data_IF_815477002158
#
_entry.id   IF_815477002158
#
_cell.length_a   1.000
_cell.length_b   1.000
_cell.length_c   1.000
_cell.angle_alpha   90.00
_cell.angle_beta   90.00
_cell.angle_gamma   90.00
#
_symmetry.space_group_name_H-M   'P 1'
#
loop_
_entity.id
_entity.type
_entity.pdbx_description
1 polymer ?
#
# COMPACT_ATOMS: atom_id res chain seq x y z
N UNK A 1 -17.60 23.18 -2.38
CA UNK A 1 -18.72 23.35 -1.23
C UNK A 1 -17.93 21.74 -0.64
N UNK A 2 -16.70 21.74 0.28
CA UNK A 2 -16.85 21.09 1.80
C UNK A 2 -16.54 19.46 1.27
N UNK A 3 -16.03 18.88 0.42
CA UNK A 3 -16.45 17.50 0.43
C UNK A 3 -15.07 16.77 0.83
N UNK A 4 -14.01 17.58 1.88
CA UNK A 4 -13.21 16.17 2.72
C UNK A 4 -13.87 16.90 4.23
N UNK A 5 -14.48 18.05 4.44
CA UNK A 5 -15.31 18.56 5.80
C UNK A 5 -16.27 17.74 6.63
N UNK A 6 -17.37 17.47 5.51
CA UNK A 6 -17.94 16.46 6.26
C UNK A 6 -18.11 15.30 6.49
N UNK A 7 -16.49 14.78 6.31
CA UNK A 7 -16.56 13.50 6.90
C UNK A 7 -15.56 13.10 8.29
N UNK A 8 -16.39 12.14 8.96
CA UNK A 8 -16.77 12.02 10.09
C UNK A 8 -15.59 11.00 10.44
N UNK A 9 -14.88 11.14 11.50
CA UNK A 9 -13.79 10.07 11.99
C UNK A 9 -14.82 9.12 12.95
N UNK A 10 -14.77 7.70 12.37
CA UNK A 10 -15.18 6.68 13.57
C UNK A 10 -14.08 6.16 13.83
N UNK A 11 -13.90 6.15 15.11
CA UNK A 11 -13.02 5.48 16.07
C UNK A 11 -12.72 3.75 16.10
N UNK A 12 -13.01 3.15 15.42
CA UNK A 12 -13.02 1.68 14.96
C UNK A 12 -12.13 1.09 14.05
N UNK A 13 -10.66 0.67 14.07
CA UNK A 13 -10.34 -0.45 14.43
C UNK A 13 -8.39 -0.16 14.39
N UNK A 14 -7.50 -0.96 14.89
CA UNK A 14 -6.66 -1.00 15.47
C UNK A 14 -6.20 -0.76 13.97
N UNK A 15 -5.20 0.86 14.12
CA UNK A 15 -3.91 1.22 13.56
C UNK A 15 -3.87 2.39 12.80
N UNK A 16 -5.38 2.69 12.48
CA UNK A 16 -5.57 4.09 11.47
C UNK A 16 -7.01 4.22 11.23
N UNK A 17 -7.03 5.80 11.27
CA UNK A 17 -8.78 6.37 11.52
C UNK A 17 -9.38 6.42 9.88
N UNK A 18 -10.46 5.39 10.18
CA UNK A 18 -11.46 5.66 9.11
C UNK A 18 -11.94 6.71 9.11
N UNK A 19 -12.30 7.35 7.64
CA UNK A 19 -13.37 8.34 7.56
C UNK A 19 -14.81 7.66 6.83
N UNK A 20 -15.51 8.34 7.01
CA UNK A 20 -16.88 8.13 6.29
C UNK A 20 -17.87 9.47 5.75
N UNK A 21 -17.80 8.88 4.71
CA UNK A 21 -19.38 10.32 4.09
C UNK A 21 -20.24 9.80 4.20
N UNK A 22 -21.12 10.47 5.37
CA UNK A 22 -22.66 9.70 5.67
C UNK A 22 -21.92 8.59 6.41
N UNK A 23 -22.77 7.12 5.56
CA UNK A 23 -22.52 5.98 6.14
C UNK A 23 -21.67 5.28 5.41
N UNK A 24 -20.83 5.72 4.33
CA UNK A 24 -19.74 4.77 3.41
C UNK A 24 -18.25 5.31 4.05
N UNK A 25 -17.36 4.20 4.48
CA UNK A 25 -16.30 4.18 4.47
C UNK A 25 -15.72 4.40 3.49
N UNK A 26 -14.34 5.43 3.82
CA UNK A 26 -13.41 5.92 2.78
C UNK A 26 -11.98 5.55 3.18
N UNK A 27 -11.30 5.17 2.26
CA UNK A 27 -9.93 5.23 2.74
C UNK A 27 -9.07 5.77 1.49
N UNK A 28 -9.60 5.84 0.42
CA UNK A 28 -8.64 6.70 -0.63
C UNK A 28 -9.62 7.74 -1.40
N UNK A 29 -8.70 8.68 -1.76
CA UNK A 29 -8.97 9.89 -2.06
C UNK A 29 -8.80 10.66 -3.09
N UNK A 30 -9.41 11.11 -4.51
CA UNK A 30 -9.41 11.55 -5.70
C UNK A 30 -9.57 12.96 -5.47
N UNK A 31 -8.62 13.65 -5.95
CA UNK A 31 -8.87 14.95 -6.04
C UNK A 31 -7.78 15.82 -7.16
N UNK A 32 -8.51 16.90 -7.37
CA UNK A 32 -8.67 17.81 -8.97
C UNK A 32 -8.06 19.33 -8.55
N UNK A 33 -7.25 19.76 -8.54
CA UNK A 33 -7.21 20.99 -8.49
C UNK A 33 -5.22 21.84 -8.87
N UNK A 34 -5.47 22.62 -8.86
CA UNK A 34 -4.20 23.71 -8.83
C UNK A 34 -3.03 23.41 -7.81
N UNK A 35 -1.98 23.49 -8.18
CA UNK A 35 -1.13 23.08 -6.67
C UNK A 35 -0.31 24.99 -6.46
N UNK A 36 -0.92 25.05 -5.14
CA UNK A 36 -0.34 26.66 -4.70
C UNK A 36 0.96 26.91 -3.70
N UNK A 37 1.21 25.39 -3.56
CA UNK A 37 2.50 25.51 -2.62
C UNK A 37 2.96 24.37 -2.67
N UNK A 38 4.47 24.07 -2.66
CA UNK A 38 5.22 23.31 -3.00
C UNK A 38 5.96 23.33 -1.47
N UNK A 39 6.36 22.31 -0.45
CA UNK A 39 7.52 22.67 0.62
C UNK A 39 8.23 21.32 1.02
N UNK A 40 9.24 20.83 1.58
CA UNK A 40 9.89 20.11 1.91
C UNK A 40 9.57 20.06 3.37
N UNK A 41 9.62 18.52 4.05
CA UNK A 41 9.68 18.24 5.49
C UNK A 41 10.12 17.37 5.72
N UNK A 42 10.61 17.44 6.60
CA UNK A 42 11.62 15.86 7.33
C UNK A 42 13.08 16.04 6.91
N UNK A 43 13.98 14.91 7.14
CA UNK A 43 15.49 14.92 6.85
C UNK A 43 15.80 13.65 6.49
N UNK A 44 16.61 13.71 5.72
CA UNK A 44 17.57 12.06 4.96
C UNK A 44 16.66 11.08 4.70
N UNK A 45 16.24 10.23 4.99
CA UNK A 45 15.43 9.10 4.30
C UNK A 45 13.69 9.32 4.78
N UNK A 46 13.38 10.09 5.11
CA UNK A 46 12.54 10.88 5.65
C UNK A 46 11.77 11.88 5.21
N UNK A 47 12.66 12.45 4.27
CA UNK A 47 12.60 13.35 3.07
C UNK A 47 11.40 13.43 2.77
N UNK A 48 10.10 13.96 2.84
CA UNK A 48 8.72 14.43 2.10
C UNK A 48 8.66 15.68 1.17
N UNK A 49 8.14 15.60 0.27
CA UNK A 49 7.78 17.05 -0.73
C UNK A 49 6.23 16.82 -0.41
N UNK A 50 5.99 18.02 0.04
CA UNK A 50 4.56 18.18 0.69
C UNK A 50 3.75 19.52 -0.32
N UNK A 51 2.48 19.14 -1.44
CA UNK A 51 1.78 19.52 -2.51
C UNK A 51 0.86 20.02 -1.37
N UNK A 52 0.76 21.59 -1.85
CA UNK A 52 -0.23 22.18 -1.14
C UNK A 52 -1.72 22.21 -2.23
N UNK A 53 -2.66 21.56 -2.32
CA UNK A 53 -3.72 21.72 -3.52
C UNK A 53 -4.91 22.11 -2.92
N UNK A 54 -5.27 23.42 -4.04
CA UNK A 54 -6.58 23.92 -3.84
C UNK A 54 -7.64 23.33 -5.21
N UNK A 55 -8.58 23.10 -4.31
CA UNK A 55 -10.01 22.36 -5.70
C UNK A 55 -11.22 23.51 -5.41
N UNK A 56 -10.98 24.83 -5.18
CA UNK A 56 -11.69 25.75 -5.22
C UNK A 56 -12.50 25.58 -4.35
N UNK A 57 -13.34 24.11 -3.45
CA UNK A 57 -14.09 23.66 -2.75
C UNK A 57 -13.93 24.70 -1.20
N UNK A 58 -13.65 25.53 -0.89
CA UNK A 58 -12.95 26.34 0.07
C UNK A 58 -12.39 26.43 1.26
N UNK A 59 -11.17 25.31 0.67
CA UNK A 59 -10.28 24.79 1.87
C UNK A 59 -8.99 24.31 0.80
N UNK A 60 -7.99 24.70 1.35
CA UNK A 60 -6.60 23.69 0.70
C UNK A 60 -6.37 22.74 1.46
N UNK A 61 -5.83 21.94 0.89
CA UNK A 61 -5.31 20.57 1.37
C UNK A 61 -3.64 20.12 1.18
N UNK A 62 -2.77 19.63 1.89
CA UNK A 62 -1.94 19.07 1.84
C UNK A 62 -1.50 17.74 1.74
N UNK A 63 -1.00 17.27 0.64
CA UNK A 63 -0.44 16.36 0.20
C UNK A 63 0.93 15.84 0.22
N UNK A 64 1.47 15.12 0.78
CA UNK A 64 2.39 14.38 1.18
C UNK A 64 2.89 13.77 0.71
N UNK A 65 4.37 13.78 0.01
CA UNK A 65 4.93 12.76 -1.05
C UNK A 65 6.06 11.89 -0.69
N UNK A 66 6.12 10.52 -0.28
CA UNK A 66 7.51 10.07 0.16
C UNK A 66 8.54 10.37 -0.96
N UNK A 67 9.55 11.08 -1.11
CA UNK A 67 10.75 11.06 -1.74
C UNK A 67 11.95 10.21 -1.65
N UNK A 68 11.60 9.27 -0.58
CA UNK A 68 12.35 8.01 -0.51
C UNK A 68 13.15 7.14 -1.68
N UNK A 69 14.30 7.46 -2.14
CA UNK A 69 15.12 7.42 -3.18
C UNK A 69 14.63 6.11 -3.28
N UNK A 70 13.92 5.70 -3.96
CA UNK A 70 14.04 4.65 -5.11
C UNK A 70 14.67 5.08 -6.47
N UNK A 71 16.42 5.24 -6.26
CA UNK A 71 17.33 5.59 -7.37
C UNK A 71 16.70 5.83 -8.35
N UNK A 72 16.26 7.36 -8.92
CA UNK A 72 15.72 7.72 -10.44
C UNK A 72 16.58 8.47 -10.74
N UNK A 73 18.04 8.37 -10.45
CA UNK A 73 19.12 9.36 -11.14
C UNK A 73 20.05 8.97 -11.83
N UNK A 74 19.81 7.27 -12.54
CA UNK A 74 20.29 6.64 -13.50
C UNK A 74 20.12 6.57 -14.81
N UNK A 75 20.50 7.44 -15.45
CA UNK A 75 20.64 6.74 -17.36
C UNK A 75 20.39 5.77 -17.34
N UNK A 76 19.66 4.75 -17.49
CA UNK A 76 20.13 3.75 -18.04
C UNK A 76 19.00 3.57 -19.31
N UNK A 77 20.00 3.59 -20.28
CA UNK A 77 19.73 2.40 -21.80
C UNK A 77 18.99 1.86 -21.65
N UNK A 78 18.20 1.49 -22.85
CA UNK A 78 17.53 0.19 -23.11
C UNK A 78 18.35 -1.22 -22.74
N UNK A 79 17.96 -2.19 -21.93
CA UNK A 79 17.99 -3.21 -22.84
C UNK A 79 16.63 -4.25 -21.81
N UNK A 80 15.88 -4.68 -22.51
CA UNK A 80 14.55 -5.26 -22.35
C UNK A 80 14.80 -6.28 -20.50
N UNK A 81 13.91 -6.16 -19.94
CA UNK A 81 13.53 -7.00 -18.99
C UNK A 81 11.94 -6.90 -18.55
N UNK A 82 11.66 -8.07 -18.73
CA UNK A 82 10.08 -7.46 -17.76
C UNK A 82 9.66 -7.79 -17.11
N UNK A 83 10.30 -6.71 -15.98
CA UNK A 83 10.04 -6.56 -14.21
C UNK A 83 8.40 -6.35 -14.33
N UNK A 84 7.72 -7.07 -13.34
CA UNK A 84 6.54 -6.38 -12.91
C UNK A 84 7.04 -5.45 -11.99
N UNK A 85 6.38 -3.91 -13.18
CA UNK A 85 6.08 -3.02 -12.57
C UNK A 85 5.45 -2.94 -11.15
N UNK A 86 6.05 -2.97 -10.14
CA UNK A 86 5.72 -2.52 -8.70
C UNK A 86 4.52 -1.21 -8.66
N UNK A 87 3.54 -2.01 -8.11
CA UNK A 87 2.11 -0.97 -8.31
C UNK A 87 1.84 0.53 -7.40
N UNK A 88 2.07 1.13 -7.34
CA UNK A 88 2.42 2.33 -7.22
C UNK A 88 1.66 2.43 -5.40
N UNK A 89 2.46 2.87 -4.44
CA UNK A 89 1.69 3.01 -3.21
C UNK A 89 2.60 4.36 -2.63
N UNK A 90 1.82 4.41 -1.13
CA UNK A 90 2.51 5.63 -0.46
C UNK A 90 3.76 5.67 -0.34
N UNK A 91 4.85 4.60 0.23
CA UNK A 91 6.25 4.56 0.15
C UNK A 91 7.05 4.92 -0.96
N UNK A 92 6.27 4.30 -2.09
CA UNK A 92 7.07 4.32 -3.95
C UNK A 92 5.63 4.84 -4.43
N UNK A 93 5.32 6.13 -4.32
CA UNK A 93 4.68 7.01 -5.28
C UNK A 93 4.83 7.69 -6.65
N UNK A 94 3.96 7.27 -7.46
CA UNK A 94 4.22 7.86 -8.74
C UNK A 94 3.98 9.42 -8.99
N UNK A 95 4.98 9.87 -8.84
CA UNK A 95 5.10 11.49 -9.27
C UNK A 95 5.86 12.41 -9.92
N UNK A 96 5.55 12.52 -10.95
CA UNK A 96 6.72 13.64 -12.02
C UNK A 96 7.19 14.56 -11.18
N UNK A 97 8.14 14.48 -10.39
CA UNK A 97 8.56 15.68 -9.35
C UNK A 97 9.21 16.62 -10.19
N UNK A 98 10.10 16.77 -11.11
CA UNK A 98 10.71 17.74 -12.10
C UNK A 98 9.67 18.86 -12.60
N UNK A 99 8.16 17.88 -13.17
CA UNK A 99 7.04 18.56 -13.36
C UNK A 99 6.22 19.50 -12.93
N UNK A 100 5.71 18.95 -11.47
CA UNK A 100 4.93 19.47 -10.72
C UNK A 100 5.40 20.74 -9.89
N UNK A 101 5.22 21.67 -10.39
CA UNK A 101 5.32 23.47 -10.13
C UNK A 101 4.22 24.10 -9.01
N UNK A 102 4.23 24.82 -8.56
CA UNK A 102 3.10 26.05 -8.32
C UNK A 102 2.41 26.36 -9.22
N UNK A 103 1.72 26.09 -9.27
CA UNK A 103 -0.09 26.94 -10.74
C UNK A 103 -0.05 25.95 -11.59
N UNK A 104 0.47 23.84 -10.85
CA UNK A 104 0.49 22.65 -12.13
C UNK A 104 -0.74 22.64 -11.73
N UNK A 105 -2.47 22.26 -13.00
CA UNK A 105 -3.32 21.54 -12.83
C UNK A 105 -2.91 20.07 -12.50
N UNK A 106 -3.23 19.24 -11.57
CA UNK A 106 -3.46 18.48 -11.02
C UNK A 106 -5.02 17.33 -10.49
N UNK A 107 -4.58 16.20 -10.77
CA UNK A 107 -5.08 15.04 -10.35
C UNK A 107 -4.08 14.20 -9.52
N UNK A 108 -4.47 14.38 -8.07
CA UNK A 108 -3.85 13.44 -6.90
C UNK A 108 -4.51 12.28 -6.44
N UNK A 109 -4.13 10.89 -6.92
CA UNK A 109 -4.64 9.94 -5.67
C UNK A 109 -3.66 9.38 -4.53
N UNK A 110 -4.86 9.01 -3.37
CA UNK A 110 -4.06 9.57 -1.84
C UNK A 110 -4.18 8.38 -1.14
N UNK A 111 -3.87 8.28 0.26
CA UNK A 111 -5.07 7.89 1.28
C UNK A 111 -5.06 8.69 1.81
N UNK A 112 -6.35 9.02 3.10
CA UNK A 112 -6.51 9.89 3.47
C UNK A 112 -4.99 9.54 4.89
N UNK A 113 -4.89 11.16 5.16
CA UNK A 113 -3.69 10.17 6.46
C UNK A 113 -3.72 11.81 7.14
N UNK A 114 -3.31 11.97 8.48
CA UNK A 114 -3.46 12.90 9.65
C UNK A 114 -1.94 12.97 9.87
N UNK A 115 -1.53 14.51 10.03
CA UNK A 115 -0.57 15.03 10.62
C UNK A 115 -0.67 16.11 11.83
N UNK A 116 -0.47 15.79 13.00
CA UNK A 116 -1.13 16.89 13.99
C UNK A 116 -2.17 17.15 14.40
N UNK A 117 -3.23 16.04 14.10
CA UNK A 117 -4.95 15.96 13.71
C UNK A 117 -5.47 17.18 12.45
N UNK A 118 -4.37 17.90 11.25
CA UNK A 118 -4.66 17.96 10.56
C UNK A 118 -4.94 17.04 9.31
N UNK A 119 -5.97 16.90 8.34
CA UNK A 119 -6.12 15.85 7.71
C UNK A 119 -5.13 16.41 6.22
N UNK A 120 -5.06 15.12 5.81
CA UNK A 120 -3.91 15.14 4.64
C UNK A 120 -3.98 14.16 3.77
N UNK A 121 -3.73 14.32 2.49
CA UNK A 121 -3.60 13.11 1.53
C UNK A 121 -1.93 12.69 0.83
N UNK A 122 -2.00 11.70 1.79
CA UNK A 122 -0.59 10.95 1.40
C UNK A 122 -0.62 10.07 0.02
N UNK A 123 0.21 10.73 -1.08
CA UNK A 123 0.63 10.60 -2.08
C UNK A 123 0.37 9.39 -2.55
N UNK A 124 -0.59 8.49 -3.66
CA UNK A 124 -0.05 7.56 -4.04
C UNK A 124 0.28 7.79 -5.69
N UNK A 125 -0.20 8.90 -6.61
CA UNK A 125 0.12 8.96 -7.94
C UNK A 125 -0.57 10.54 -7.94
N UNK A 126 0.80 11.63 -8.72
CA UNK A 126 0.17 12.64 -9.06
C UNK A 126 0.13 12.27 -10.86
N UNK A 127 -0.96 12.72 -11.10
CA UNK A 127 -0.93 12.92 -13.00
C UNK A 127 -1.33 14.49 -13.16
N UNK A 128 -0.59 15.16 -14.14
CA UNK A 128 -0.75 16.32 -14.54
C UNK A 128 -1.73 16.44 -15.67
N UNK A 129 -2.86 17.85 -15.07
CA UNK A 129 -3.68 17.52 -16.19
C UNK A 129 -3.44 18.42 -17.51
N UNK A 130 -2.89 18.36 -18.64
CA UNK A 130 -2.05 18.99 -19.75
C UNK A 130 -3.60 19.82 -20.08
N UNK A 131 -5.03 20.24 -20.12
CA UNK A 131 -5.71 20.95 -20.63
C UNK A 131 -6.88 20.85 -19.98
N UNK A 132 -7.78 22.66 -19.81
CA UNK A 132 -9.05 22.49 -19.49
C UNK A 132 -10.24 21.41 -19.57
N UNK A 133 -10.00 20.58 -20.90
CA UNK A 133 -11.01 19.62 -21.02
C UNK A 133 -10.79 18.44 -20.04
N UNK A 134 -9.74 17.81 -19.65
CA UNK A 134 -9.24 17.29 -19.05
C UNK A 134 -9.70 17.46 -17.34
N UNK A 135 -9.42 18.52 -17.03
CA UNK A 135 -10.42 19.27 -15.43
C UNK A 135 -11.53 18.85 -15.77
N UNK A 136 -11.90 19.50 -16.96
CA UNK A 136 -13.55 19.80 -16.48
C UNK A 136 -14.58 18.20 -16.73
N UNK A 137 -13.61 17.19 -17.28
CA UNK A 137 -14.03 15.37 -17.26
C UNK A 137 -13.81 15.24 -15.95
N UNK A 138 -12.98 15.36 -14.87
CA UNK A 138 -12.50 15.00 -13.93
C UNK A 138 -13.49 15.36 -12.94
N UNK A 139 -13.87 16.60 -13.44
CA UNK A 139 -14.66 17.29 -12.18
C UNK A 139 -16.40 16.28 -12.59
N UNK A 140 -16.88 16.22 -13.88
CA UNK A 140 -18.01 15.49 -14.32
C UNK A 140 -17.83 14.23 -13.25
N UNK A 141 -16.67 13.45 -13.29
CA UNK A 141 -16.46 12.30 -12.87
C UNK A 141 -17.32 12.40 -11.56
N UNK A 142 -16.28 13.56 -10.60
CA UNK A 142 -16.60 13.61 -9.34
C UNK A 142 -18.12 14.08 -9.02
N UNK A 143 -18.36 14.96 -9.82
CA UNK A 143 -19.95 15.20 -9.78
C UNK A 143 -20.73 14.29 -9.79
N UNK A 144 -20.72 12.69 -10.89
CA UNK A 144 -21.49 12.06 -11.28
C UNK A 144 -21.29 10.97 -9.93
N UNK A 145 -20.28 10.50 -9.71
CA UNK A 145 -19.77 9.92 -8.51
C UNK A 145 -20.57 10.18 -7.36
N UNK A 146 -20.57 11.87 -6.60
CA UNK A 146 -21.20 12.35 -5.55
C UNK A 146 -22.58 11.80 -5.80
N UNK A 147 -23.38 12.29 -7.25
CA UNK A 147 -25.00 11.94 -7.48
C UNK A 147 -25.52 10.50 -7.30
N UNK A 148 -24.16 9.56 -8.04
CA UNK A 148 -24.92 8.41 -7.98
C UNK A 148 -24.65 7.27 -6.93
N UNK A 149 -23.45 7.61 -6.23
CA UNK A 149 -22.89 6.93 -4.92
C UNK A 149 -23.20 7.28 -3.81
N UNK A 150 -22.41 8.49 -3.55
CA UNK A 150 -22.41 9.21 -1.99
C UNK A 150 -23.46 9.98 -1.72
N UNK A 151 -24.40 10.11 -2.46
CA UNK A 151 -25.89 10.23 -2.24
C UNK A 151 -26.62 9.53 -1.48
N UNK A 152 -26.40 8.57 -2.08
CA UNK A 152 -27.41 7.12 -1.44
C UNK A 152 -26.83 6.43 -0.33
N UNK A 153 -27.66 6.02 0.54
CA UNK A 153 -27.01 5.83 1.72
C UNK A 153 -26.46 4.28 1.61
N UNK A 154 -25.29 3.61 1.97
CA UNK A 154 -24.33 2.74 1.80
C UNK A 154 -25.29 1.38 2.65
N UNK A 155 -26.11 0.62 2.18
CA UNK A 155 -26.49 -0.79 2.58
C UNK A 155 -26.21 -2.16 2.05
N UNK A 156 -26.31 -3.17 3.11
CA UNK A 156 -26.07 -4.92 2.94
C UNK A 156 -27.41 -5.00 3.10
N UNK A 157 -27.79 -5.51 1.70
CA UNK A 157 -28.89 -6.66 2.00
C UNK A 157 -28.52 -7.99 3.28
N UNK A 158 -29.68 -8.49 3.37
CA UNK A 158 -29.82 -9.58 4.43
C UNK A 158 -28.63 -10.64 4.30
N UNK A 159 -28.84 -10.87 2.96
CA UNK A 159 -28.14 -11.95 2.37
C UNK A 159 -26.07 -11.44 1.93
N UNK A 160 -26.16 -10.28 1.73
CA UNK A 160 -25.07 -10.12 1.76
C UNK A 160 -24.20 -10.02 3.15
N UNK A 161 -24.71 -9.84 4.43
CA UNK A 161 -24.60 -9.34 5.66
C UNK A 161 -24.03 -11.06 5.81
N UNK A 162 -25.03 -11.91 5.47
CA UNK A 162 -24.76 -13.32 5.72
C UNK A 162 -23.71 -14.03 5.17
N UNK A 163 -23.21 -13.83 3.69
CA UNK A 163 -22.35 -14.11 3.25
C UNK A 163 -21.19 -13.53 3.78
N UNK A 164 -20.97 -12.10 3.92
CA UNK A 164 -19.91 -11.91 4.47
C UNK A 164 -19.24 -12.67 5.88
N UNK A 165 -20.62 -12.55 7.15
CA UNK A 165 -20.17 -13.52 7.92
C UNK A 165 -19.33 -15.00 7.58
N UNK A 166 -20.35 -15.81 6.36
CA UNK A 166 -19.63 -17.20 6.03
C UNK A 166 -18.20 -16.69 6.20
N UNK A 167 -17.87 -16.17 4.81
CA UNK A 167 -16.50 -15.34 4.16
C UNK A 167 -15.36 -15.49 5.04
N UNK A 168 -15.52 -14.95 6.45
CA UNK A 168 -15.43 -14.06 7.49
C UNK A 168 -15.04 -15.74 8.24
N UNK A 169 -15.88 -16.47 8.85
CA UNK A 169 -15.59 -17.68 9.55
C UNK A 169 -14.76 -18.09 8.56
N UNK A 170 -14.73 -18.77 7.66
CA UNK A 170 -14.04 -19.65 6.33
C UNK A 170 -12.71 -18.60 6.65
N UNK A 171 -11.98 -17.67 6.74
CA UNK A 171 -11.27 -17.11 6.48
C UNK A 171 -10.19 -17.27 8.09
N UNK A 172 -11.07 -16.89 8.93
CA UNK A 172 -10.96 -17.09 10.73
C UNK A 172 -10.47 -18.90 10.88
N UNK A 173 -11.11 -19.23 10.19
CA UNK A 173 -10.88 -20.71 10.26
C UNK A 173 -9.59 -21.55 9.40
N UNK A 174 -9.37 -20.71 8.52
CA UNK A 174 -7.92 -20.85 7.41
C UNK A 174 -7.01 -20.06 8.16
N UNK A 175 -7.06 -19.24 8.95
CA UNK A 175 -5.72 -18.37 9.53
C UNK A 175 -5.40 -19.75 10.62
N UNK A 176 -6.45 -20.04 11.59
CA UNK A 176 -6.42 -20.97 13.04
C UNK A 176 -5.72 -22.21 12.32
N UNK A 177 -6.00 -22.39 11.31
CA UNK A 177 -5.26 -23.78 10.98
C UNK A 177 -3.97 -23.61 10.17
N UNK A 178 -3.55 -22.41 9.75
CA UNK A 178 -2.31 -22.34 9.00
C UNK A 178 -2.01 -21.64 10.12
N UNK A 179 -1.95 -21.24 11.34
CA UNK A 179 -1.24 -20.91 12.76
C UNK A 179 -0.71 -22.20 13.49
N UNK A 180 -2.03 -23.35 13.56
CA UNK A 180 -1.60 -24.44 13.61
C UNK A 180 -0.68 -25.12 13.12
N UNK A 181 -0.37 -25.49 12.03
CA UNK A 181 0.64 -25.64 11.02
C UNK A 181 1.84 -24.97 11.32
N UNK A 182 1.82 -23.95 11.38
CA UNK A 182 3.19 -22.80 11.37
C UNK A 182 3.76 -23.44 12.92
N UNK A 183 2.65 -23.99 13.93
CA UNK A 183 3.15 -24.35 15.69
C UNK A 183 3.67 -25.96 15.25
N UNK A 184 3.39 -26.61 14.66
CA UNK A 184 3.94 -27.98 14.02
C UNK A 184 5.21 -28.44 13.73
N UNK A 185 5.65 -27.49 12.75
CA UNK A 185 6.28 -27.14 11.93
C UNK A 185 7.79 -27.09 12.43
N UNK A 186 8.32 -26.36 13.27
CA UNK A 186 9.52 -26.42 13.37
C UNK A 186 10.41 -27.67 14.74
N UNK A 187 9.65 -28.94 15.24
CA UNK A 187 9.73 -29.77 16.35
C UNK A 187 10.08 -30.78 15.20
N UNK A 188 10.06 -30.89 13.71
CA UNK A 188 10.85 -31.78 13.11
C UNK A 188 12.04 -32.34 12.77
N UNK A 189 12.13 -31.08 12.87
CA UNK A 189 14.02 -30.87 11.84
C UNK A 189 15.29 -30.66 12.77
N UNK A 190 15.63 -30.72 14.23
CA UNK A 190 16.53 -31.12 15.15
C UNK A 190 17.19 -32.44 15.67
N UNK A 191 16.73 -33.44 14.22
CA UNK A 191 17.13 -34.39 14.97
C UNK A 191 18.54 -34.87 13.76
N UNK A 192 19.81 -34.43 14.16
CA UNK A 192 21.25 -34.67 13.34
C UNK A 192 21.51 -36.09 14.39
N UNK A 193 21.72 -37.20 13.87
CA UNK A 193 22.19 -38.39 14.84
C UNK A 193 23.58 -37.95 14.78
N UNK A 194 24.12 -37.91 16.84
CA UNK A 194 25.16 -37.73 16.82
C UNK A 194 26.28 -38.95 16.42
N UNK A 195 27.00 -39.17 15.48
CA UNK A 195 27.70 -39.93 15.60
C UNK A 195 28.82 -40.97 16.98
N UNK A 196 28.02 -42.02 16.93
CA UNK A 196 28.87 -42.76 17.78
C UNK A 196 30.34 -43.20 18.04
N UNK A 197 31.02 -42.16 18.45
CA UNK A 197 32.75 -43.18 18.62
C UNK A 197 32.25 -44.08 19.30
N UNK A 198 33.13 -45.01 18.73
CA UNK A 198 33.81 -46.51 19.73
C UNK A 198 35.06 -46.74 19.18
N UNK A 199 35.55 -46.66 20.22
CA UNK A 199 37.09 -47.30 20.72
C UNK A 199 37.09 -48.77 20.39
N UNK A 200 38.10 -49.36 19.97
CA UNK A 200 38.88 -50.55 20.42
C UNK A 200 37.45 -51.63 20.40
N UNK A 201 38.14 -52.74 19.92
CA UNK A 201 39.78 -53.66 19.06
C UNK A 201 39.62 -54.84 18.87
N UNK A 202 40.20 -55.31 17.84
CA UNK A 202 41.27 -56.64 17.53
C UNK A 202 40.52 -57.51 17.44
N UNK A 203 40.69 -58.31 16.60
CA UNK A 203 41.37 -59.62 16.20
C UNK A 203 40.29 -60.19 14.89
N UNK A 204 41.58 -60.92 14.59
CA UNK A 204 41.17 -61.77 13.54
C UNK A 204 40.57 -62.38 12.17
N UNK A 205 41.87 -62.73 11.46
CA UNK A 205 42.23 -63.73 10.49
C UNK A 205 41.04 -63.84 9.10
N UNK A 206 41.95 -63.97 7.98
CA UNK A 206 41.28 -64.81 7.01
C UNK A 206 42.86 -64.33 5.87
N UNK A 207 43.06 -65.10 5.32
CA UNK A 207 44.23 -64.75 4.13
C UNK A 207 43.93 -65.59 3.28
N UNK A 208 43.82 -65.47 1.93
CA UNK A 208 44.43 -65.82 0.54
C UNK A 208 44.00 -64.63 -0.25
N UNK A 209 45.06 -64.25 -1.22
CA UNK A 209 46.19 -64.55 -2.14
C UNK A 209 45.25 -65.06 -3.70
N UNK A 210 45.31 -65.06 -4.95
CA UNK A 210 46.06 -64.47 -5.44
C UNK A 210 45.48 -64.74 -7.26
N UNK A 211 45.48 -63.30 -7.90
CA UNK A 211 45.55 -63.64 -9.05
C UNK A 211 45.70 -62.68 -10.37
N UNK A 212 47.22 -62.30 -10.69
CA UNK A 212 46.83 -61.48 -12.13
C UNK A 212 46.68 -62.23 -13.30
N UNK A 213 46.05 -61.66 -13.88
CA UNK A 213 46.36 -61.31 -15.58
C UNK A 213 45.49 -59.86 -15.83
#
# INVERSE_FOLDING_TARGET
MYMLWMMWECSATAGHRLLHWGNHPVKWVRLTGIIVAVAERGNGTRAMRVYTLDDSSGACIDCPASTSHGNSGARSKDIGSGGDKAMPSVLTPSVPWDLVVVGSVVKVKGRIGFWWEQRQVEVVKIEILGCTDTEVRCWNEVRDFRRNILSQPWHLSHEEKRLCRKLMERQKRRARKAQRRVVEWPAANNFLPMARMGRGDVAGRGRMEVLED
#
